data_IF_582996358947
#
_entry.id   IF_582996358947
#
_cell.length_a   1.000
_cell.length_b   1.000
_cell.length_c   1.000
_cell.angle_alpha   90.00
_cell.angle_beta   90.00
_cell.angle_gamma   90.00
#
_symmetry.space_group_name_H-M   'P 1'
#
loop_
_entity.id
_entity.type
_entity.pdbx_description
1 polymer ?
#
# COMPACT_ATOMS: atom_id res chain seq x y z
N UNK A 1 3.37 -14.86 -4.42
CA UNK A 1 3.69 -13.96 -3.22
C UNK A 1 3.93 -14.67 -2.52
N UNK A 2 4.92 -14.02 -1.89
CA UNK A 2 5.95 -14.99 -0.66
C UNK A 2 5.06 -15.14 0.96
N UNK A 3 5.30 -16.11 1.67
CA UNK A 3 5.02 -15.96 2.58
C UNK A 3 5.75 -15.28 3.65
N UNK A 4 5.52 -14.98 4.37
CA UNK A 4 6.47 -14.10 5.83
C UNK A 4 6.99 -12.93 5.31
N UNK A 5 6.35 -12.25 4.03
CA UNK A 5 6.93 -10.91 3.47
C UNK A 5 6.08 -10.11 4.19
N UNK A 6 6.58 -9.01 4.04
CA UNK A 6 4.92 -7.57 4.30
C UNK A 6 5.15 -6.93 2.79
N UNK A 7 4.13 -6.81 2.16
CA UNK A 7 4.33 -5.82 1.21
C UNK A 7 3.30 -4.49 1.33
N UNK A 8 4.21 -3.67 1.01
CA UNK A 8 3.55 -1.92 0.69
C UNK A 8 2.93 -1.99 -0.20
N UNK A 9 1.41 -1.79 -0.11
CA UNK A 9 0.72 -1.77 -1.34
C UNK A 9 0.08 -0.39 -1.63
N UNK A 10 0.19 0.48 -2.23
CA UNK A 10 -0.66 1.43 -3.04
C UNK A 10 -2.09 1.11 -3.52
N UNK A 11 -2.83 1.38 -2.52
CA UNK A 11 -4.37 1.85 -3.14
C UNK A 11 -4.63 2.22 -4.24
N UNK A 12 -4.00 3.50 -4.66
CA UNK A 12 -4.31 4.57 -6.11
C UNK A 12 -5.24 5.77 -4.70
N UNK A 13 -5.07 6.66 -5.89
CA UNK A 13 -6.02 7.68 -5.43
C UNK A 13 -7.49 7.65 -5.14
N UNK A 14 -8.05 6.47 -4.57
CA UNK A 14 -9.38 6.10 -4.40
C UNK A 14 -10.15 5.60 -5.53
N UNK A 15 -10.67 5.78 -6.68
CA UNK A 15 -11.34 4.78 -7.23
C UNK A 15 -10.54 3.34 -7.67
N UNK A 16 -11.60 2.32 -7.48
CA UNK A 16 -11.27 0.71 -7.50
C UNK A 16 -10.74 0.32 -8.68
N UNK A 17 -10.57 0.91 -9.50
CA UNK A 17 -10.13 0.81 -11.07
C UNK A 17 -9.03 1.64 -11.20
N UNK A 18 -8.12 1.51 -10.24
CA UNK A 18 -7.08 2.84 -10.26
C UNK A 18 -5.84 1.59 -9.27
N UNK A 19 -6.39 0.62 -8.90
CA UNK A 19 -5.40 -0.25 -8.36
C UNK A 19 -4.68 -1.03 -9.31
N UNK A 20 -3.48 -1.49 -9.13
CA UNK A 20 -2.93 -2.33 -10.02
C UNK A 20 -2.93 -3.71 -10.32
N UNK A 21 -2.98 -4.17 -10.90
CA UNK A 21 -2.95 -5.15 -11.30
C UNK A 21 -2.43 -6.20 -10.09
N UNK A 22 -1.16 -6.32 -10.22
CA UNK A 22 -0.09 -6.74 -8.89
C UNK A 22 -0.51 -6.01 -7.72
N UNK A 23 -1.56 -5.28 -7.20
CA UNK A 23 -1.95 -4.75 -6.04
C UNK A 23 -3.37 -5.65 -5.34
N UNK A 24 -3.58 -5.70 -6.72
CA UNK A 24 -5.30 -6.82 -6.67
C UNK A 24 -5.10 -8.30 -6.54
N UNK A 25 -3.73 -8.35 -7.12
CA UNK A 25 -3.38 -9.66 -6.57
C UNK A 25 -2.93 -10.10 -5.60
N UNK A 26 -2.03 -8.91 -5.10
CA UNK A 26 -1.55 -9.31 -3.41
C UNK A 26 -2.49 -9.17 -2.54
N UNK A 27 -3.65 -8.36 -2.72
CA UNK A 27 -5.07 -8.42 -1.77
C UNK A 27 -5.45 -9.24 -1.95
N UNK A 28 -5.68 -10.17 -3.01
CA UNK A 28 -6.65 -11.44 -3.23
C UNK A 28 -5.91 -12.54 -2.55
N UNK A 29 -4.25 -12.78 -2.50
CA UNK A 29 -3.57 -13.86 -2.07
C UNK A 29 -3.57 -13.34 -0.32
N UNK A 30 -3.39 -11.87 0.87
CA UNK A 30 -3.16 -11.74 1.33
C UNK A 30 -3.89 -12.43 2.70
N UNK A 31 -3.01 -12.96 3.58
CA UNK A 31 -3.89 -13.52 5.14
C UNK A 31 -4.06 -12.08 6.13
N UNK A 32 -3.47 -11.47 6.06
CA UNK A 32 -3.65 -10.44 7.09
C UNK A 32 -3.85 -8.88 5.93
N UNK A 33 -4.69 -8.06 6.10
CA UNK A 33 -4.60 -6.95 5.45
C UNK A 33 -4.37 -5.36 6.47
N UNK A 34 -3.58 -4.64 6.71
CA UNK A 34 -3.49 -3.46 7.85
C UNK A 34 -3.83 -2.39 6.52
N UNK A 35 -4.89 -1.90 6.45
CA UNK A 35 -5.22 -0.49 5.85
C UNK A 35 -5.13 0.47 6.36
N UNK A 36 -5.24 2.15 5.73
CA UNK A 36 -4.78 2.92 6.50
C UNK A 36 -6.31 4.10 6.53
N UNK A 37 -7.19 3.31 6.95
CA UNK A 37 -8.12 4.01 7.65
C UNK A 37 -9.48 4.42 6.69
N UNK A 38 -10.13 5.62 6.75
CA UNK A 38 -11.03 6.44 5.87
C UNK A 38 -10.12 6.99 4.57
N UNK A 39 -8.96 6.85 4.47
CA UNK A 39 -8.18 7.17 3.18
C UNK A 39 -8.25 6.27 2.20
N UNK A 40 -8.63 4.72 2.36
CA UNK A 40 -8.52 3.96 1.13
C UNK A 40 -10.12 3.07 1.26
N UNK A 41 -10.36 3.34 0.07
CA UNK A 41 -12.03 3.11 -0.32
C UNK A 41 -12.05 1.50 -0.08
N UNK A 42 -13.10 1.38 0.46
CA UNK A 42 -13.91 0.16 1.48
C UNK A 42 -13.73 -1.18 0.20
N UNK A 43 -13.96 -0.55 -1.03
CA UNK A 43 -14.32 -1.14 -2.27
C UNK A 43 -13.22 -2.37 -2.50
N UNK A 44 -12.08 -2.05 -2.19
CA UNK A 44 -10.99 -2.69 -2.36
C UNK A 44 -10.63 -3.55 -1.69
N UNK A 45 -11.07 -3.52 -0.12
CA UNK A 45 -11.18 -4.84 0.81
C UNK A 45 -12.14 -5.79 0.58
N UNK A 46 -12.83 -6.05 -0.37
CA UNK A 46 -13.73 -6.79 -0.73
C UNK A 46 -13.14 -7.75 -1.82
N UNK A 47 -11.97 -7.15 -2.16
CA UNK A 47 -10.94 -7.97 -3.05
C UNK A 47 -10.27 -8.93 -2.23
N UNK A 48 -10.29 -9.15 -0.70
CA UNK A 48 -9.70 -9.29 -0.31
C UNK A 48 -10.52 -11.16 -0.32
N UNK A 49 -9.68 -12.46 0.57
CA UNK A 49 -9.97 -13.89 0.56
C UNK A 49 -11.20 -13.61 1.80
N UNK A 50 -12.26 -14.52 1.91
CA UNK A 50 -12.85 -14.35 3.00
C UNK A 50 -12.58 -14.53 4.68
N UNK A 51 -11.33 -15.19 4.78
CA UNK A 51 -10.88 -15.68 5.80
C UNK A 51 -9.57 -14.96 6.04
N UNK A 52 -9.28 -13.78 5.32
CA UNK A 52 -8.12 -12.52 5.55
C UNK A 52 -8.52 -11.91 6.84
N UNK A 53 -7.27 -11.54 7.79
CA UNK A 53 -7.51 -10.66 9.03
C UNK A 53 -7.49 -9.69 8.35
N UNK A 54 -8.28 -8.35 8.53
CA UNK A 54 -8.78 -6.92 8.33
C UNK A 54 -8.53 -6.34 9.43
N UNK A 55 -7.47 -5.27 9.13
CA UNK A 55 -7.15 -4.34 10.62
C UNK A 55 -7.27 -2.76 9.86
N UNK A 56 -7.73 -1.91 10.75
CA UNK A 56 -7.88 -0.51 10.43
C UNK A 56 -6.79 0.00 11.16
N UNK A 57 -6.07 0.74 10.47
CA UNK A 57 -4.58 1.31 11.41
C UNK A 57 -4.96 2.83 11.53
N UNK A 58 -6.34 3.34 11.43
CA UNK A 58 -6.45 4.39 11.90
C UNK A 58 -6.11 5.25 13.01
N UNK A 59 -6.29 4.74 14.16
CA UNK A 59 -6.12 4.87 15.88
C UNK A 59 -4.98 4.16 16.06
N UNK A 60 -4.47 3.14 15.65
CA UNK A 60 -3.01 2.83 15.95
C UNK A 60 -1.82 3.95 15.25
N UNK A 61 -0.92 3.28 16.12
CA UNK A 61 0.38 4.16 16.26
C UNK A 61 1.40 3.33 16.26
N UNK A 62 2.54 3.31 15.86
CA UNK A 62 3.86 2.88 14.57
C UNK A 62 4.21 1.77 15.57
N UNK A 63 4.16 1.82 16.90
CA UNK A 63 4.54 0.25 17.80
C UNK A 63 2.99 -0.59 17.40
N UNK A 64 1.59 -0.46 17.45
CA UNK A 64 0.83 -0.80 17.38
C UNK A 64 0.79 -1.49 16.20
N UNK A 65 0.65 -1.02 15.19
CA UNK A 65 1.07 -1.78 13.27
C UNK A 65 1.66 -2.23 13.85
N UNK A 66 3.44 -2.02 14.12
CA UNK A 66 4.49 -3.49 13.93
C UNK A 66 4.24 -4.27 14.63
N UNK A 67 3.09 -4.35 15.90
CA UNK A 67 2.64 -5.90 16.31
C UNK A 67 2.03 -6.28 15.99
N UNK A 68 1.29 -5.49 15.13
CA UNK A 68 0.41 -7.04 13.60
C UNK A 68 1.35 -7.34 12.52
N UNK A 69 2.22 -6.28 12.17
CA UNK A 69 2.60 -6.80 10.61
C UNK A 69 4.14 -8.02 10.98
N UNK A 70 4.54 -7.77 12.24
CA UNK A 70 5.81 -8.56 12.38
C UNK A 70 5.66 -10.27 13.11
N UNK A 71 4.96 -10.28 14.05
CA UNK A 71 4.19 -11.47 14.08
C UNK A 71 3.61 -12.06 13.64
N UNK A 72 2.40 -11.61 12.42
CA UNK A 72 2.08 -12.15 11.27
C UNK A 72 3.26 -12.83 9.88
N UNK A 73 4.22 -11.72 10.24
CA UNK A 73 4.82 -11.70 8.58
C UNK A 73 5.92 -13.10 9.35
N UNK A 74 6.35 -13.21 10.60
CA UNK A 74 7.09 -14.35 11.48
C UNK A 74 6.37 -15.70 11.78
N UNK A 75 5.28 -15.22 11.51
CA UNK A 75 4.23 -16.89 11.52
C UNK A 75 3.85 -17.62 9.91
N UNK A 76 4.58 -16.75 9.23
CA UNK A 76 4.92 -17.26 8.11
C UNK A 76 3.41 -16.55 6.79
N UNK A 77 2.76 -15.78 7.22
CA UNK A 77 1.91 -15.40 6.80
C UNK A 77 2.01 -14.22 5.99
N UNK A 78 1.27 -14.56 4.65
CA UNK A 78 1.50 -13.09 3.55
C UNK A 78 0.75 -12.15 4.37
N UNK A 79 1.21 -10.84 4.61
CA UNK A 79 1.03 -9.85 4.92
C UNK A 79 0.94 -8.46 3.77
N UNK A 80 -0.26 -7.49 4.15
CA UNK A 80 -0.75 -6.82 3.35
C UNK A 80 -0.55 -5.24 3.99
N UNK A 81 0.16 -4.25 3.66
CA UNK A 81 -0.07 -3.01 4.33
C UNK A 81 -0.85 -2.32 3.28
N UNK A 82 -1.72 -1.95 3.48
CA UNK A 82 -2.61 -1.28 2.39
C UNK A 82 -2.44 0.35 2.40
N UNK A 83 -2.21 1.18 1.83
CA UNK A 83 -2.18 2.83 2.04
C UNK A 83 -3.05 3.36 0.51
N UNK A 84 -3.22 4.82 0.57
CA UNK A 84 -3.47 5.67 -0.42
C UNK A 84 -2.38 6.29 -1.19
N UNK A 85 -2.85 6.32 -2.78
CA UNK A 85 -1.42 6.76 -3.73
C UNK A 85 -0.15 5.21 -3.62
N UNK A 86 0.88 6.29 -4.00
CA UNK A 86 1.57 5.46 -3.92
C UNK A 86 2.80 4.96 -3.09
N UNK A 87 3.08 3.85 -2.12
CA UNK A 87 3.76 3.59 -1.07
C UNK A 87 5.27 4.58 -1.04
N UNK A 88 6.21 4.89 -2.40
CA UNK A 88 7.23 5.27 -2.97
C UNK A 88 6.91 6.40 -3.30
N UNK A 89 5.98 7.20 -3.21
CA UNK A 89 5.65 9.14 -3.33
C UNK A 89 6.47 9.82 -2.47
N UNK A 90 5.86 9.17 -0.90
CA UNK A 90 6.32 9.69 0.48
C UNK A 90 6.74 8.88 1.30
N UNK A 91 7.65 9.65 2.42
CA UNK A 91 8.39 8.67 3.11
C UNK A 91 7.99 8.21 4.07
N UNK A 92 6.48 8.17 4.61
CA UNK A 92 5.97 7.83 5.16
C UNK A 92 5.58 6.36 5.97
N UNK A 93 6.35 5.49 4.99
CA UNK A 93 6.43 4.44 5.84
C UNK A 93 7.89 3.92 6.26
N UNK A 94 8.53 4.71 6.16
CA UNK A 94 10.54 4.51 6.14
C UNK A 94 10.11 3.85 7.63
N UNK A 95 9.98 4.43 8.61
CA UNK A 95 9.67 3.98 10.00
C UNK A 95 9.13 2.27 9.96
N UNK A 96 8.48 2.29 9.10
CA UNK A 96 7.98 0.71 9.59
C UNK A 96 8.90 -0.27 8.51
N UNK A 97 9.65 0.32 7.45
CA UNK A 97 10.28 -0.77 6.91
C UNK A 97 11.77 -0.43 7.37
N UNK A 98 12.39 0.71 7.84
CA UNK A 98 13.32 0.39 9.24
C UNK A 98 12.86 -0.51 10.24
N UNK A 99 12.25 -0.60 10.74
CA UNK A 99 11.73 -1.25 11.93
C UNK A 99 11.45 -2.80 11.73
N UNK A 100 10.94 -2.77 10.43
CA UNK A 100 10.85 -4.82 9.64
C UNK A 100 12.12 -5.12 9.43
N UNK A 101 13.21 -4.22 8.85
CA UNK A 101 14.51 -4.71 8.61
C UNK A 101 15.12 -5.02 9.93
N UNK A 102 14.77 -3.71 10.93
CA UNK A 102 15.50 -4.52 11.67
C UNK A 102 15.68 -5.51 12.86
N UNK A 103 13.70 -6.11 12.47
CA UNK A 103 13.56 -7.44 12.63
C UNK A 103 13.90 -8.73 11.90
N UNK A 104 14.56 -8.04 10.81
CA UNK A 104 14.59 -9.32 9.70
C UNK A 104 13.55 -9.71 9.06
N UNK A 105 12.34 -9.23 8.89
CA UNK A 105 11.69 -9.30 8.20
C UNK A 105 11.41 -8.83 6.88
N UNK A 106 11.12 -9.40 5.95
CA UNK A 106 11.52 -9.25 4.00
C UNK A 106 10.64 -8.37 4.46
N UNK A 107 10.07 -7.63 3.22
CA UNK A 107 9.53 -6.45 2.69
C UNK A 107 9.45 -5.79 1.34
N UNK A 108 8.39 -5.79 0.30
CA UNK A 108 8.63 -4.92 -0.12
C UNK A 108 7.71 -4.18 -1.04
N UNK A 109 7.49 -3.34 -2.25
CA UNK A 109 6.76 -2.27 -2.67
C UNK A 109 6.43 -2.53 -3.80
N UNK A 110 5.24 -2.35 -3.82
CA UNK A 110 4.05 -2.91 -4.82
C UNK A 110 3.11 -1.39 -5.08
N UNK A 111 4.24 -0.69 -5.72
CA UNK A 111 3.57 1.09 -6.45
C UNK A 111 2.06 0.86 -6.84
N UNK A 112 1.64 1.99 -6.73
CA UNK A 112 0.00 2.70 -6.85
C UNK A 112 0.12 3.68 -7.69
N UNK A 113 -0.83 4.17 -8.43
CA UNK A 113 -1.09 5.22 -8.66
C UNK A 113 -1.27 6.35 -7.66
N UNK A 114 -0.16 7.28 -7.49
CA UNK A 114 -0.74 8.79 -7.05
C UNK A 114 -1.69 9.90 -7.11
N UNK A 115 -2.03 9.74 -5.72
CA UNK A 115 -3.31 11.03 -5.80
C UNK A 115 -2.86 11.69 -6.89
N UNK A 116 -1.58 12.69 -6.91
CA UNK A 116 -1.63 13.61 -7.93
C UNK A 116 -1.53 13.35 -9.27
N UNK A 117 -1.29 12.09 -9.75
CA UNK A 117 -1.43 11.48 -10.88
C UNK A 117 -3.09 11.37 -11.28
N UNK A 118 -3.54 10.79 -10.20
CA UNK A 118 -4.66 10.76 -10.41
C UNK A 118 -6.02 11.58 -10.24
N UNK A 119 -5.85 12.28 -9.57
CA UNK A 119 -5.83 13.59 -9.63
C UNK A 119 -5.90 14.62 -11.18
N UNK A 120 -4.71 14.93 -11.75
CA UNK A 120 -4.58 14.91 -13.16
C UNK A 120 -5.20 14.18 -14.06
N UNK A 121 -5.27 13.28 -13.77
CA UNK A 121 -6.20 12.52 -14.85
C UNK A 121 -8.24 12.62 -14.88
N UNK A 122 -8.08 13.04 -13.91
CA UNK A 122 -9.47 12.97 -13.75
C UNK A 122 -9.92 14.77 -14.43
N UNK A 123 -9.16 15.67 -14.29
CA UNK A 123 -8.90 16.65 -15.03
C UNK A 123 -8.95 17.11 -16.19
N UNK A 124 -8.35 15.64 -16.69
CA UNK A 124 -7.68 15.69 -18.13
C UNK A 124 -6.19 15.98 -18.40
N UNK A 125 -5.55 16.56 -16.84
CA UNK A 125 -4.39 17.33 -17.21
C UNK A 125 -2.64 16.61 -17.45
N UNK A 126 -2.41 17.28 -18.24
CA UNK A 126 -0.58 16.68 -18.48
C UNK A 126 0.30 17.21 -17.61
N UNK A 127 1.17 16.16 -17.15
CA UNK A 127 2.72 16.86 -16.14
C UNK A 127 3.36 17.06 -16.86
N UNK A 128 3.99 16.06 -17.64
CA UNK A 128 5.22 16.33 -18.98
C UNK A 128 4.48 17.00 -20.45
N UNK A 129 5.03 17.52 -20.23
CA UNK A 129 4.85 18.56 -21.57
C UNK A 129 5.27 17.93 -22.82
N UNK A 130 4.72 17.81 -24.33
CA UNK A 130 5.56 17.07 -25.02
C UNK A 130 6.63 17.43 -25.31
N UNK A 131 6.98 18.87 -25.28
CA UNK A 131 8.46 19.40 -25.23
C UNK A 131 8.41 19.92 -24.06
N UNK A 132 10.03 19.47 -23.60
CA UNK A 132 10.86 19.90 -22.31
C UNK A 132 11.34 19.35 -21.83
N UNK A 133 11.49 19.53 -20.01
CA UNK A 133 11.18 18.38 -19.52
C UNK A 133 10.59 17.54 -19.08
N UNK A 134 10.72 16.59 -18.60
CA UNK A 134 9.92 15.58 -18.88
C UNK A 134 9.76 15.13 -16.99
N UNK A 135 10.40 15.56 -16.40
CA UNK A 135 10.57 15.30 -14.59
C UNK A 135 9.09 15.97 -13.96
N UNK A 136 8.55 15.08 -13.61
CA UNK A 136 7.44 14.87 -12.60
C UNK A 136 7.76 15.54 -11.54
N UNK A 137 7.05 16.56 -11.02
CA UNK A 137 7.73 16.76 -9.41
C UNK A 137 7.29 16.00 -8.19
N UNK A 138 7.76 15.49 -7.84
CA UNK A 138 7.58 14.78 -6.25
C UNK A 138 6.82 14.90 -5.76
N UNK A 139 5.80 13.82 -5.43
CA UNK A 139 4.53 14.43 -4.46
C UNK A 139 5.06 13.91 -3.18
#
# INVERSE_FOLDING_TARGET
VEAGKVYFVGAGPGAEDLLTLRGAALLEEADIVVYAGSLVNPALLRRCKPEAEIHDSARLDLNEVLDILIPAAKAGKRVVRLHTGDPSVYGAHREQMDALKAAGVPFAVCPGVSSFFGAAASLGAEYTPPRGCHTVPPT
#
